data_IF_545437109767
#
_entry.id   IF_545437109767
#
_cell.length_a   1.000
_cell.length_b   1.000
_cell.length_c   1.000
_cell.angle_alpha   90.00
_cell.angle_beta   90.00
_cell.angle_gamma   90.00
#
_symmetry.space_group_name_H-M   'P 1'
#
loop_
_entity.id
_entity.type
_entity.pdbx_description
1 polymer ?
#
# COMPACT_ATOMS: atom_id res chain seq x y z
N UNK A 1 33.36 -7.20 20.91
CA UNK A 1 32.30 -8.28 21.10
C UNK A 1 31.20 -7.55 21.50
N UNK A 2 30.97 -6.16 22.14
CA UNK A 2 29.41 -5.50 22.39
C UNK A 2 29.07 -4.95 21.38
N UNK A 3 29.33 -4.81 20.12
CA UNK A 3 28.81 -4.42 18.64
C UNK A 3 28.00 -5.39 18.41
N UNK A 4 28.81 -6.48 18.18
CA UNK A 4 28.33 -7.68 17.56
C UNK A 4 26.74 -8.19 18.37
N UNK A 5 26.59 -8.44 19.48
CA UNK A 5 25.36 -8.68 20.37
C UNK A 5 24.26 -7.65 20.31
N UNK A 6 24.78 -6.22 19.99
CA UNK A 6 23.70 -5.24 19.60
C UNK A 6 23.35 -5.45 18.05
N UNK A 7 24.05 -6.10 17.11
CA UNK A 7 23.48 -6.35 15.80
C UNK A 7 22.55 -7.27 16.25
N UNK A 8 22.70 -8.67 16.91
CA UNK A 8 22.40 -9.46 16.53
C UNK A 8 20.19 -9.36 17.52
N UNK A 9 20.77 -8.68 18.46
CA UNK A 9 19.69 -8.42 19.26
C UNK A 9 18.60 -7.50 18.61
N UNK A 10 19.13 -6.53 17.69
CA UNK A 10 18.24 -5.66 16.76
C UNK A 10 18.07 -6.14 15.48
N UNK A 11 19.01 -7.54 14.84
CA UNK A 11 18.20 -8.55 14.11
C UNK A 11 16.79 -9.85 14.53
N UNK A 12 16.96 -9.72 16.05
CA UNK A 12 16.10 -11.02 16.28
C UNK A 12 14.70 -10.08 16.49
N UNK A 13 15.35 -8.71 16.60
CA UNK A 13 13.85 -7.35 16.59
C UNK A 13 13.22 -7.27 15.16
N UNK A 14 13.61 -7.80 14.69
CA UNK A 14 13.12 -7.67 13.09
C UNK A 14 12.14 -9.52 12.75
N UNK A 15 12.36 -10.10 13.28
CA UNK A 15 11.30 -11.37 13.15
C UNK A 15 9.68 -10.87 13.52
N UNK A 16 8.63 -10.88 12.80
CA UNK A 16 7.78 -11.26 13.40
C UNK A 16 6.99 -12.01 14.09
N UNK A 17 6.38 -12.06 15.05
CA UNK A 17 5.62 -12.36 16.43
C UNK A 17 5.19 -13.44 15.98
N UNK A 18 4.65 -14.91 17.02
CA UNK A 18 3.92 -15.68 16.40
C UNK A 18 2.28 -15.58 16.62
N UNK A 19 1.76 -16.13 16.24
CA UNK A 19 -0.14 -16.07 15.51
C UNK A 19 -0.21 -15.28 14.87
N UNK A 20 -1.83 -14.67 15.40
CA UNK A 20 -2.30 -13.37 14.45
C UNK A 20 -1.33 -11.92 14.40
N UNK A 21 -0.93 -11.99 15.40
CA UNK A 21 0.37 -10.53 15.65
C UNK A 21 1.36 -10.47 14.23
N UNK A 22 1.77 -11.86 14.07
CA UNK A 22 2.72 -12.29 13.12
C UNK A 22 1.92 -11.97 11.43
N UNK A 23 1.06 -12.07 11.31
CA UNK A 23 0.44 -11.55 10.22
C UNK A 23 0.47 -10.22 10.02
N UNK A 24 0.18 -9.13 10.87
CA UNK A 24 0.26 -7.83 10.87
C UNK A 24 1.78 -7.09 10.84
N UNK A 25 2.92 -8.23 11.82
CA UNK A 25 3.77 -7.66 11.72
C UNK A 25 4.49 -8.05 10.24
N UNK A 26 4.41 -8.98 9.16
CA UNK A 26 4.32 -9.54 7.89
C UNK A 26 3.99 -8.20 7.16
N UNK A 27 2.88 -7.43 7.36
CA UNK A 27 2.34 -6.57 6.87
C UNK A 27 2.81 -5.12 6.65
N UNK A 28 2.88 -4.67 8.25
CA UNK A 28 3.18 -3.32 8.84
C UNK A 28 4.47 -3.18 9.20
N UNK A 29 5.48 -4.44 8.95
CA UNK A 29 6.88 -4.28 9.70
C UNK A 29 7.18 -4.74 11.21
N UNK A 30 7.80 -6.12 11.72
CA UNK A 30 7.76 -6.30 12.90
C UNK A 30 8.06 -4.95 13.53
N UNK A 31 7.87 -4.84 15.00
CA UNK A 31 8.26 -3.74 15.70
C UNK A 31 7.72 -2.44 15.68
N UNK A 32 6.52 -2.19 14.85
CA UNK A 32 6.28 -1.61 14.13
C UNK A 32 4.99 -0.66 16.24
N UNK A 33 5.15 0.59 16.22
CA UNK A 33 4.72 1.06 17.36
C UNK A 33 3.31 1.01 17.50
N UNK A 34 2.71 1.22 18.34
CA UNK A 34 1.09 1.42 18.75
C UNK A 34 0.91 2.77 18.21
N UNK A 35 1.75 3.86 18.19
CA UNK A 35 1.13 5.04 17.56
C UNK A 35 1.47 5.00 16.08
N UNK A 36 2.07 4.04 15.36
CA UNK A 36 2.59 4.00 13.83
C UNK A 36 1.11 3.07 13.19
N UNK A 37 0.69 2.24 14.20
CA UNK A 37 -0.74 1.32 14.19
C UNK A 37 -2.20 2.48 14.16
N UNK A 38 -1.76 3.28 15.24
CA UNK A 38 -3.19 3.97 15.35
C UNK A 38 -3.21 4.94 13.63
N UNK A 39 -2.11 5.76 13.32
CA UNK A 39 -2.12 6.41 12.39
C UNK A 39 -2.33 5.56 11.43
N UNK A 40 -1.58 4.04 10.58
CA UNK A 40 -2.41 3.61 9.92
C UNK A 40 -3.91 3.36 9.58
N UNK A 41 -4.04 2.79 10.83
CA UNK A 41 -5.60 2.48 10.86
C UNK A 41 -6.85 3.70 10.86
N UNK A 42 -6.53 4.91 11.36
CA UNK A 42 -7.33 5.75 11.16
C UNK A 42 -7.07 6.26 9.70
N UNK A 43 -5.71 6.42 9.01
CA UNK A 43 -6.03 6.59 7.81
C UNK A 43 -6.79 5.45 6.71
N UNK A 44 -6.80 4.33 6.86
CA UNK A 44 -7.31 3.52 6.21
C UNK A 44 -8.66 4.10 6.33
N UNK A 45 -9.16 3.89 7.59
CA UNK A 45 -10.42 4.00 7.90
C UNK A 45 -10.97 5.46 7.32
N UNK A 46 -10.41 6.56 7.85
CA UNK A 46 -11.01 7.97 6.93
C UNK A 46 -11.14 8.05 5.48
N UNK A 47 -10.17 7.41 5.14
CA UNK A 47 -9.48 7.01 3.07
C UNK A 47 -11.00 6.33 2.79
N UNK A 48 -11.17 5.33 3.07
CA UNK A 48 -12.11 4.60 3.00
C UNK A 48 -13.83 4.86 2.92
N UNK A 49 -14.24 5.61 4.16
CA UNK A 49 -14.94 6.44 4.77
C UNK A 49 -15.21 7.93 3.35
N UNK A 50 -14.51 8.24 3.83
CA UNK A 50 -14.23 9.42 2.59
C UNK A 50 -14.64 8.85 0.92
N UNK A 51 -14.23 7.84 0.34
CA UNK A 51 -14.47 7.00 -0.77
C UNK A 51 -15.73 6.75 -0.80
N UNK A 52 -16.73 6.14 0.23
CA UNK A 52 -18.42 5.43 0.40
C UNK A 52 -18.91 6.61 0.55
N UNK A 53 -18.86 7.94 1.01
CA UNK A 53 -19.12 9.25 1.03
C UNK A 53 -19.45 10.04 -0.02
N UNK A 54 -18.74 9.53 -0.71
CA UNK A 54 -18.61 10.39 -2.25
C UNK A 54 -19.89 9.99 -3.04
N UNK A 55 -20.21 8.83 -3.41
CA UNK A 55 -21.43 9.00 -4.01
C UNK A 55 -22.71 8.72 -3.76
N UNK A 56 -22.40 8.86 -1.84
CA UNK A 56 -23.73 9.91 -1.06
C UNK A 56 -24.00 10.90 -1.26
N UNK A 57 -22.82 11.60 -1.62
CA UNK A 57 -22.80 13.10 -1.58
C UNK A 57 -22.95 13.72 -3.12
N UNK A 58 -22.62 12.84 -3.78
CA UNK A 58 -22.81 13.35 -5.28
C UNK A 58 -23.64 12.55 -5.93
N UNK A 59 -25.32 12.23 -5.08
CA UNK A 59 -26.30 11.39 -5.41
C UNK A 59 -25.99 10.39 -6.73
N UNK A 60 -25.20 9.78 -6.79
CA UNK A 60 -24.38 8.64 -7.82
C UNK A 60 -25.98 7.74 -7.09
N UNK A 61 -26.50 6.65 -7.99
CA UNK A 61 -27.16 5.42 -8.06
C UNK A 61 -25.87 4.41 -7.61
N UNK A 62 -25.01 4.47 -6.60
CA UNK A 62 -24.52 2.89 -6.95
C UNK A 62 -25.38 2.08 -6.44
N UNK A 63 -24.98 0.92 -6.62
CA UNK A 63 -25.80 -0.18 -6.24
C UNK A 63 -24.58 -0.83 -4.95
N UNK A 64 -24.99 -1.76 -4.20
CA UNK A 64 -24.25 -2.71 -3.04
C UNK A 64 -22.85 -2.97 -3.90
N UNK A 65 -22.93 -3.73 -4.47
CA UNK A 65 -21.76 -4.92 -5.42
C UNK A 65 -20.82 -3.38 -6.10
N UNK A 66 -21.32 -2.61 -6.27
CA UNK A 66 -20.42 -0.91 -6.79
C UNK A 66 -19.52 -0.22 -5.72
N UNK A 67 -20.65 0.00 -4.52
CA UNK A 67 -20.10 0.22 -3.13
C UNK A 67 -19.00 -0.22 -2.22
N UNK A 68 -19.55 -1.91 -2.50
CA UNK A 68 -18.53 -2.62 -1.90
C UNK A 68 -17.11 -2.92 -2.92
N UNK A 69 -16.69 -2.87 -3.80
CA UNK A 69 -15.74 -2.75 -4.30
C UNK A 69 -15.02 -1.52 -4.62
N UNK A 70 -15.99 -0.40 -4.68
CA UNK A 70 -14.85 1.14 -4.56
C UNK A 70 -14.22 0.73 -2.68
N UNK A 71 -15.35 0.48 -1.95
CA UNK A 71 -14.96 0.18 -0.49
C UNK A 71 -13.37 -0.68 -0.29
N UNK A 72 -13.59 -1.53 -0.76
CA UNK A 72 -12.43 -2.76 -0.88
C UNK A 72 -11.08 -1.74 -1.62
N UNK A 73 -11.64 -1.16 -2.57
CA UNK A 73 -10.24 -0.74 -3.03
C UNK A 73 -9.82 0.42 -2.50
N UNK A 74 -10.94 1.34 -1.94
CA UNK A 74 -10.05 2.56 -0.97
C UNK A 74 -9.39 2.01 0.06
N UNK A 75 -9.56 0.84 0.67
CA UNK A 75 -9.19 0.45 1.84
C UNK A 75 -7.78 -0.50 1.43
N UNK A 76 -7.76 -1.19 0.47
CA UNK A 76 -6.29 -1.96 -0.12
C UNK A 76 -5.09 -0.75 -0.36
N UNK A 77 -5.94 0.45 -1.59
CA UNK A 77 -4.54 1.40 -1.44
C UNK A 77 -4.68 2.29 -0.30
N UNK A 78 -5.61 2.66 0.75
CA UNK A 78 -5.25 3.53 1.80
C UNK A 78 -4.24 2.85 2.56
N UNK A 79 -4.23 1.46 2.97
CA UNK A 79 -3.45 0.56 3.84
C UNK A 79 -2.27 0.59 3.28
N UNK A 80 -1.99 -0.05 1.97
CA UNK A 80 -0.95 -0.12 1.19
C UNK A 80 -0.07 1.36 1.25
N UNK A 81 -0.61 1.96 1.68
CA UNK A 81 0.25 3.75 0.91
C UNK A 81 0.23 3.97 2.17
N UNK A 82 -0.36 4.19 3.55
CA UNK A 82 0.25 4.51 5.23
C UNK A 82 1.03 3.70 5.58
N UNK A 83 0.71 1.95 5.32
CA UNK A 83 1.47 1.35 5.97
C UNK A 83 3.06 1.22 5.06
N UNK A 84 3.01 1.24 3.79
CA UNK A 84 4.65 1.30 3.33
C UNK A 84 5.60 2.70 3.57
N UNK A 85 4.73 3.35 3.82
CA UNK A 85 5.22 5.19 4.52
C UNK A 85 5.88 4.73 5.99
N UNK A 86 5.51 3.62 6.63
CA UNK A 86 5.87 4.07 7.96
C UNK A 86 7.39 3.00 8.22
N UNK A 87 7.94 4.03 9.55
CA UNK A 87 9.57 3.88 9.36
C UNK A 87 9.65 2.17 9.69
N UNK A 88 8.56 1.16 10.28
CA UNK A 88 8.56 -0.08 10.38
C UNK A 88 8.70 -0.71 8.90
N UNK A 89 8.01 -0.68 8.39
CA UNK A 89 7.68 -0.98 6.98
C UNK A 89 9.13 -0.63 6.39
N UNK A 90 9.57 0.33 5.81
CA UNK A 90 10.91 0.49 5.61
C UNK A 90 11.55 -0.20 6.05
N UNK A 91 11.82 -0.12 7.22
CA UNK A 91 12.95 -1.21 7.82
C UNK A 91 12.48 -2.73 7.32
N UNK A 92 11.79 -2.87 7.11
CA UNK A 92 11.22 -4.68 6.92
C UNK A 92 11.42 -4.67 5.46
N UNK A 93 10.83 -3.92 4.49
CA UNK A 93 10.95 -4.27 3.05
C UNK A 93 12.08 -3.74 2.40
N UNK A 94 13.46 -2.88 3.31
CA UNK A 94 14.45 -2.57 2.95
C UNK A 94 15.46 -3.27 3.76
N UNK A 95 15.69 -4.58 4.32
CA UNK A 95 16.53 -5.64 4.87
C UNK A 95 17.15 -6.23 4.63
N UNK A 96 18.42 -6.06 4.31
CA UNK A 96 19.60 -7.44 4.00
C UNK A 96 19.32 -8.66 3.22
N UNK A 97 19.28 -9.06 2.11
CA UNK A 97 18.83 -10.72 1.95
C UNK A 97 17.44 -10.30 1.41
N UNK A 98 16.59 -9.18 1.41
CA UNK A 98 15.38 -9.32 0.95
C UNK A 98 15.46 -8.85 -0.73
N UNK A 99 15.19 -9.91 -1.89
CA UNK A 99 15.19 -9.79 -2.94
C UNK A 99 14.69 -8.48 -3.51
N UNK A 100 15.01 -7.53 -4.53
CA UNK A 100 14.47 -6.44 -5.29
C UNK A 100 13.54 -7.17 -6.18
N UNK A 101 13.18 -8.07 -6.68
CA UNK A 101 12.60 -9.04 -7.33
C UNK A 101 10.92 -9.09 -7.10
N UNK A 102 11.08 -9.56 -5.94
CA UNK A 102 10.44 -9.91 -4.99
C UNK A 102 9.21 -8.88 -4.93
N UNK A 103 10.02 -7.89 -3.91
CA UNK A 103 9.07 -6.49 -3.91
C UNK A 103 8.55 -5.60 -5.27
N UNK A 104 9.46 -5.37 -6.15
CA UNK A 104 8.92 -4.51 -7.50
C UNK A 104 7.79 -5.62 -8.04
N UNK A 105 7.87 -6.99 -8.68
CA UNK A 105 6.88 -7.59 -9.11
C UNK A 105 5.47 -7.19 -8.62
N UNK A 106 5.28 -7.69 -7.24
CA UNK A 106 3.95 -7.47 -6.59
C UNK A 106 3.54 -6.12 -6.94
N UNK A 107 4.62 -4.99 -6.87
CA UNK A 107 3.86 -3.51 -7.02
C UNK A 107 3.38 -3.42 -8.50
N UNK A 108 4.10 -4.00 -9.76
CA UNK A 108 3.76 -4.15 -10.51
C UNK A 108 2.57 -4.84 -11.49
N UNK A 109 2.20 -6.27 -10.63
CA UNK A 109 1.07 -6.91 -11.03
C UNK A 109 -0.01 -6.22 -10.74
N UNK A 110 -0.07 -5.49 -9.45
CA UNK A 110 -1.39 -5.08 -8.51
C UNK A 110 -1.71 -3.64 -9.04
N UNK A 111 -0.51 -2.40 -9.18
CA UNK A 111 -1.02 -1.30 -9.37
C UNK A 111 -1.35 -0.79 -10.85
N UNK A 112 -0.75 -1.58 -11.95
CA UNK A 112 -1.01 -1.11 -13.35
C UNK A 112 -1.79 -2.21 -13.51
N UNK A 113 -2.50 -3.24 -13.26
CA UNK A 113 -4.03 -3.66 -14.20
C UNK A 113 -4.86 -2.83 -13.26
N UNK A 114 -4.93 -2.77 -11.76
CA UNK A 114 -6.27 -2.00 -10.74
C UNK A 114 -6.35 -0.35 -11.85
N UNK A 115 -5.29 0.00 -12.02
CA UNK A 115 -5.38 1.39 -11.71
C UNK A 115 -6.28 1.55 -13.55
N UNK A 116 -5.65 0.45 -14.51
CA UNK A 116 -6.31 0.45 -15.75
C UNK A 116 -7.84 -0.31 -15.71
N UNK A 117 -8.08 -1.11 -15.42
CA UNK A 117 -9.61 -1.74 -14.95
C UNK A 117 -10.59 -0.81 -14.16
N UNK A 118 -9.79 0.30 -13.19
CA UNK A 118 -10.94 1.63 -12.68
C UNK A 118 -10.65 2.20 -13.78
N UNK A 119 -10.33 2.45 -14.80
CA UNK A 119 -10.19 3.55 -15.78
C UNK A 119 -11.23 3.62 -17.01
N UNK A 120 -11.23 1.62 -17.32
CA UNK A 120 -12.45 1.88 -18.03
C UNK A 120 -13.79 1.20 -17.37
N UNK A 121 -13.71 1.25 -16.21
CA UNK A 121 -15.49 1.32 -15.71
C UNK A 121 -15.81 2.67 -15.33
N UNK A 122 -14.73 3.55 -15.51
CA UNK A 122 -15.08 5.20 -15.21
C UNK A 122 -15.78 5.91 -16.12
N UNK A 123 -15.54 6.15 -17.27
CA UNK A 123 -16.32 6.74 -18.58
C UNK A 123 -15.33 6.67 -19.83
N UNK A 124 -15.93 7.02 -20.83
CA UNK A 124 -15.28 6.70 -22.21
C UNK A 124 -14.44 7.57 -22.78
N UNK A 125 -14.58 8.77 -22.57
CA UNK A 125 -14.48 9.91 -23.01
C UNK A 125 -12.48 10.45 -22.76
N UNK A 126 -12.40 11.27 -21.92
CA UNK A 126 -10.91 11.83 -21.62
C UNK A 126 -10.20 11.59 -20.42
N UNK A 127 -10.74 10.77 -19.99
CA UNK A 127 -9.60 9.86 -18.58
C UNK A 127 -8.23 9.06 -19.02
N UNK A 128 -8.48 8.34 -20.32
CA UNK A 128 -7.56 7.30 -20.67
C UNK A 128 -6.29 7.94 -21.36
N UNK A 129 -6.63 9.39 -21.64
CA UNK A 129 -5.53 9.72 -21.95
C UNK A 129 -4.56 11.12 -20.67
N UNK A 130 -5.01 10.67 -19.68
CA UNK A 130 -4.23 11.10 -18.45
C UNK A 130 -3.65 10.17 -17.98
N UNK A 131 -4.01 9.11 -17.76
CA UNK A 131 -3.12 7.36 -17.00
C UNK A 131 -2.38 7.31 -17.92
N UNK A 132 -2.36 7.44 -19.97
CA UNK A 132 -0.90 7.22 -20.56
C UNK A 132 -0.03 8.23 -19.92
N UNK A 133 -0.12 9.23 -19.69
CA UNK A 133 1.28 10.43 -19.31
C UNK A 133 1.58 10.00 -17.71
N UNK A 134 0.74 9.37 -16.90
CA UNK A 134 1.41 8.75 -15.34
C UNK A 134 1.83 7.74 -15.83
N UNK A 135 1.27 6.77 -16.88
CA UNK A 135 2.38 5.39 -17.21
C UNK A 135 3.82 5.57 -17.59
N UNK A 136 3.75 6.58 -18.17
CA UNK A 136 4.82 7.31 -18.67
C UNK A 136 5.63 7.87 -18.12
N UNK A 137 5.21 8.62 -17.11
CA UNK A 137 6.34 9.39 -16.46
C UNK A 137 6.83 8.34 -15.00
N UNK A 138 5.59 7.51 -14.49
CA UNK A 138 6.65 6.52 -13.55
C UNK A 138 8.07 5.77 -14.24
N UNK A 139 7.27 5.45 -15.63
CA UNK A 139 8.03 4.39 -16.67
C UNK A 139 9.98 5.36 -16.63
N UNK A 140 9.36 6.84 -16.58
CA UNK A 140 11.05 7.53 -17.28
C UNK A 140 11.37 7.38 -15.76
N UNK A 141 10.64 8.22 -14.67
CA UNK A 141 11.36 8.23 -13.33
C UNK A 141 12.48 6.86 -12.89
N UNK A 142 12.61 6.16 -13.32
CA UNK A 142 13.33 4.83 -13.39
C UNK A 142 14.14 4.75 -14.14
N UNK A 143 14.10 5.05 -15.60
CA UNK A 143 15.53 4.90 -16.39
C UNK A 143 16.30 6.66 -16.20
N UNK A 144 15.80 7.52 -15.98
CA UNK A 144 17.13 8.16 -15.35
C UNK A 144 17.71 8.43 -14.01
N UNK A 145 17.38 6.72 -13.14
CA UNK A 145 18.23 6.41 -11.98
C UNK A 145 18.94 5.23 -12.23
N UNK A 146 19.79 5.32 -13.21
CA UNK A 146 21.01 4.13 -13.83
C UNK A 146 21.92 5.29 -14.43
#
# INVERSE_FOLDING_TARGET
>A
MYATEKKKQARTNMQPRAGIGGVWDRLAGPGATAAENWVNLTWVLLFTIAALAYPLLSHLKWNFWQLLLVGLIAFDIAGGISVNASPAAKRWWNRPGQALSSISALWYSTFIPLSWLLCLLASPGSQQQSSMRLYYLLLFSFCSRR
#
